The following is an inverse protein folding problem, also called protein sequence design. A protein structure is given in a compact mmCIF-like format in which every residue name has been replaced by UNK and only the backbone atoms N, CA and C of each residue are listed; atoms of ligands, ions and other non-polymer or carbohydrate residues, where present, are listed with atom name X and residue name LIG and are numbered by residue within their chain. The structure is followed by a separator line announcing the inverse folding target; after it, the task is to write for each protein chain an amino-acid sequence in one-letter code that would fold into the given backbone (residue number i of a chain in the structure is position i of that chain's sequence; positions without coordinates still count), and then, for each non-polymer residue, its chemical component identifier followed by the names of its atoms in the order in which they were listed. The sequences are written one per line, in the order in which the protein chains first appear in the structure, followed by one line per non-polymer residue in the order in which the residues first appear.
data_IF_354061547250
#
_entry.id   IF_354061547250
#
_cell.length_a   1.000
_cell.length_b   1.000
_cell.length_c   1.000
_cell.angle_alpha   90.00
_cell.angle_beta   90.00
_cell.angle_gamma   90.00
#
_symmetry.space_group_name_H-M   'P 1'
#
loop_
_entity.id
_entity.type
_entity.pdbx_description
1 polymer ?
#
# COMPACT_ATOMS: atom_id res chain seq x y z
N UNK A 1 25.67 22.13 3.07
CA UNK A 1 25.25 22.82 2.26
C UNK A 1 25.89 23.85 1.84
N UNK A 2 25.67 25.09 3.53
CA UNK A 2 26.19 26.03 3.43
C UNK A 2 28.14 26.56 3.28
N UNK A 3 29.09 25.57 3.40
CA UNK A 3 29.96 26.07 3.81
C UNK A 3 30.84 25.77 1.41
N UNK A 4 30.06 24.93 1.04
CA UNK A 4 30.36 24.77 -0.31
C UNK A 4 29.96 25.67 -0.76
N UNK A 5 28.50 26.13 -0.39
CA UNK A 5 28.01 27.48 -1.34
C UNK A 5 28.65 29.02 -1.42
N UNK A 6 29.34 29.08 0.41
CA UNK A 6 29.97 30.20 0.44
C UNK A 6 31.48 29.95 -0.42
N UNK A 7 32.02 29.04 -0.83
CA UNK A 7 32.70 29.04 -2.01
C UNK A 7 32.93 29.25 -3.03
N UNK A 8 31.71 30.06 -3.92
CA UNK A 8 31.49 30.02 -5.31
C UNK A 8 31.96 31.36 -5.33
N UNK A 9 33.12 31.56 -6.46
CA UNK A 9 33.49 32.58 -7.10
C UNK A 9 32.28 33.28 -7.55
N UNK A 10 32.89 34.84 -8.31
CA UNK A 10 31.60 35.33 -9.40
C UNK A 10 31.10 34.98 -10.31
N UNK A 11 30.29 35.10 -10.71
CA UNK A 11 29.43 34.23 -11.89
C UNK A 11 29.47 32.91 -11.42
N UNK A 12 29.53 32.77 -10.53
CA UNK A 12 29.45 30.59 -10.57
C UNK A 12 27.96 30.39 -10.40
N UNK A 13 28.31 28.84 -10.55
CA UNK A 13 26.71 28.32 -10.35
C UNK A 13 26.70 26.84 -9.47
N UNK A 14 25.55 26.86 -8.55
CA UNK A 14 26.17 25.90 -7.66
C UNK A 14 24.68 24.99 -8.03
N UNK A 15 24.71 23.83 -8.33
CA UNK A 15 23.94 22.06 -8.53
C UNK A 15 23.85 21.33 -7.10
N UNK A 16 22.48 21.87 -6.48
CA UNK A 16 22.42 20.55 -4.97
C UNK A 16 21.59 19.83 -6.15
N UNK A 17 21.63 18.58 -5.42
CA UNK A 17 21.65 16.86 -5.56
C UNK A 17 21.41 16.26 -4.39
N UNK A 18 21.81 16.95 -3.41
CA UNK A 18 21.01 16.78 -1.74
C UNK A 18 19.57 17.06 -1.91
N UNK A 19 18.66 16.48 -1.18
CA UNK A 19 17.52 16.38 -0.66
C UNK A 19 17.21 16.77 0.61
N UNK A 20 18.04 16.41 1.64
CA UNK A 20 18.15 16.49 3.08
C UNK A 20 17.72 18.62 3.41
N UNK A 21 18.39 18.84 2.63
CA UNK A 21 18.57 20.70 3.45
C UNK A 21 16.99 21.29 2.48
N UNK A 22 16.67 20.54 1.21
CA UNK A 22 15.35 21.10 0.50
C UNK A 22 14.22 20.33 1.41
N UNK A 23 13.98 19.03 1.88
CA UNK A 23 13.20 18.62 2.77
C UNK A 23 13.15 19.29 4.06
N UNK A 24 13.97 19.74 4.95
CA UNK A 24 14.01 20.18 6.09
C UNK A 24 13.54 21.88 6.25
N UNK A 25 13.15 22.32 4.63
CA UNK A 25 13.18 23.85 4.77
C UNK A 25 14.16 24.78 5.00
N UNK A 26 15.79 24.55 4.79
CA UNK A 26 16.81 24.63 5.29
C UNK A 26 17.05 26.33 4.61
N UNK A 27 17.76 27.13 5.21
CA UNK A 27 18.04 28.53 5.43
C UNK A 27 19.35 28.71 4.06
N UNK A 28 18.99 29.74 3.13
CA UNK A 28 19.76 29.88 2.17
C UNK A 28 20.52 30.98 2.75
N UNK A 29 21.67 31.20 2.59
CA UNK A 29 22.33 32.85 2.52
C UNK A 29 22.11 33.15 1.10
N UNK A 30 21.46 34.54 1.33
CA UNK A 30 21.23 35.24 0.18
C UNK A 30 22.50 36.35 0.08
N UNK A 31 23.65 36.46 1.12
CA UNK A 31 24.61 37.59 0.52
C UNK A 31 25.61 36.89 -0.62
N UNK A 32 25.73 35.57 -1.11
CA UNK A 32 26.01 35.08 -1.74
C UNK A 32 26.23 35.71 -3.23
N UNK A 33 24.69 35.70 -3.09
CA UNK A 33 23.84 36.58 -4.77
C UNK A 33 24.52 37.39 -5.03
N UNK A 34 24.89 38.36 -4.42
CA UNK A 34 25.66 39.61 -4.79
C UNK A 34 26.86 39.33 -5.63
N UNK A 35 27.81 38.21 -5.56
CA UNK A 35 28.62 37.76 -6.46
C UNK A 35 27.96 37.24 -8.04
N UNK A 36 26.69 37.72 -8.31
CA UNK A 36 26.05 37.20 -9.93
C UNK A 36 25.94 35.52 -9.58
N UNK A 37 25.83 34.96 -8.97
CA UNK A 37 25.53 33.40 -8.85
C UNK A 37 24.18 33.01 -9.25
N UNK A 38 24.27 31.78 -9.57
CA UNK A 38 23.00 30.82 -9.93
C UNK A 38 22.83 29.72 -8.53
N UNK A 39 21.61 29.55 -8.09
CA UNK A 39 21.86 28.26 -7.33
C UNK A 39 20.73 27.32 -7.73
N UNK A 40 20.56 26.13 -8.32
CA UNK A 40 19.77 25.35 -8.58
C UNK A 40 20.07 24.00 -8.15
N UNK A 41 18.51 23.44 -7.65
CA UNK A 41 18.22 22.16 -7.39
C UNK A 41 17.97 21.69 -8.11
N UNK A 42 18.33 20.06 -8.22
CA UNK A 42 18.16 19.19 -9.44
C UNK A 42 17.91 17.98 -8.84
N UNK A 43 16.43 17.58 -9.01
CA UNK A 43 16.24 16.18 -8.49
C UNK A 43 15.90 15.18 -9.90
N UNK A 44 16.68 14.26 -10.04
CA UNK A 44 17.03 13.20 -11.29
C UNK A 44 15.75 12.24 -11.10
N UNK A 45 15.18 12.23 -9.61
CA UNK A 45 14.17 11.64 -9.64
C UNK A 45 12.74 11.85 -9.76
N UNK A 46 12.56 13.72 -9.87
CA UNK A 46 11.27 14.22 -10.31
C UNK A 46 11.75 14.08 -12.52
N UNK A 47 12.72 13.85 -12.54
CA UNK A 47 12.80 13.99 -14.11
C UNK A 47 12.51 12.33 -14.95
N UNK A 48 12.45 11.71 -13.82
CA UNK A 48 11.99 10.33 -14.08
C UNK A 48 10.82 9.71 -14.31
N UNK A 49 10.45 10.33 -13.26
CA UNK A 49 8.89 10.35 -12.87
C UNK A 49 7.72 11.59 -13.42
N UNK A 50 8.49 12.41 -14.08
CA UNK A 50 7.50 13.26 -15.37
C UNK A 50 7.03 12.90 -16.47
N UNK A 51 5.57 13.32 -16.34
CA UNK A 51 5.16 12.60 -17.82
C UNK A 51 5.20 13.39 -18.80
N UNK A 52 5.73 14.70 -18.74
CA UNK A 52 6.33 15.31 -19.97
C UNK A 52 7.20 14.46 -20.86
N UNK A 53 6.66 14.24 -22.25
CA UNK A 53 7.85 13.71 -23.53
C UNK A 53 9.10 14.45 -23.52
N UNK A 54 9.02 15.58 -23.16
CA UNK A 54 10.58 16.44 -23.04
C UNK A 54 11.44 16.27 -22.41
N UNK A 55 10.82 16.16 -20.59
CA UNK A 55 12.02 15.67 -19.68
C UNK A 55 11.96 14.19 -19.84
N UNK A 56 11.15 13.28 -19.95
CA UNK A 56 11.67 11.97 -20.66
C UNK A 56 12.59 11.82 -21.70
N UNK A 57 12.95 12.69 -22.81
CA UNK A 57 13.78 12.97 -23.98
C UNK A 57 14.77 13.36 -23.25
N UNK A 58 14.76 14.47 -22.56
CA UNK A 58 15.93 14.75 -21.80
C UNK A 58 16.91 13.80 -20.95
N UNK A 59 16.35 13.29 -20.16
CA UNK A 59 16.98 11.85 -19.06
C UNK A 59 17.09 10.96 -20.21
N UNK A 60 16.38 10.40 -21.36
CA UNK A 60 17.11 9.28 -21.96
C UNK A 60 18.81 10.34 -22.75
N UNK A 61 18.97 10.94 -22.90
CA UNK A 61 19.76 11.73 -23.88
C UNK A 61 21.23 11.89 -22.84
N UNK A 62 20.79 12.12 -21.19
CA UNK A 62 21.56 12.62 -19.87
C UNK A 62 21.76 11.10 -19.38
N UNK A 63 21.28 9.92 -19.99
CA UNK A 63 21.81 8.03 -19.32
C UNK A 63 23.32 7.68 -19.77
N UNK A 64 23.80 7.00 -19.10
CA UNK A 64 25.27 6.91 -19.29
C UNK A 64 25.54 6.20 -20.83
N UNK A 65 24.37 5.68 -21.37
CA UNK A 65 24.06 4.96 -22.70
C UNK A 65 25.12 5.71 -23.67
N UNK A 66 24.10 6.83 -23.58
CA UNK A 66 24.60 8.01 -25.08
C UNK A 66 26.47 8.94 -24.52
N UNK A 67 26.24 9.49 -23.58
CA UNK A 67 27.33 9.87 -23.24
C UNK A 67 28.50 8.59 -23.16
N UNK A 68 28.35 7.46 -22.56
CA UNK A 68 29.27 6.20 -22.88
C UNK A 68 29.73 5.94 -24.25
N UNK A 69 28.70 5.85 -25.55
CA UNK A 69 29.44 5.45 -26.31
C UNK A 69 29.48 6.60 -27.16
N UNK A 70 29.70 7.87 -26.84
CA UNK A 70 29.89 9.11 -27.06
C UNK A 70 31.17 9.13 -26.78
N UNK A 71 32.02 8.70 -25.41
CA UNK A 71 33.49 8.56 -25.04
C UNK A 71 33.48 9.52 -23.80
N UNK A 72 32.56 10.07 -23.55
CA UNK A 72 32.47 11.59 -22.50
C UNK A 72 32.54 10.60 -20.64
N UNK A 73 32.17 9.49 -20.97
CA UNK A 73 32.01 8.83 -19.39
C UNK A 73 32.29 7.76 -19.50
N UNK A 74 33.31 6.80 -18.29
CA UNK A 74 33.41 5.75 -18.34
C UNK A 74 32.55 4.95 -16.88
N UNK A 75 32.78 4.22 -16.75
CA UNK A 75 32.56 2.85 -15.71
C UNK A 75 33.15 3.36 -14.57
N UNK A 76 32.56 3.70 -13.47
CA UNK A 76 33.19 3.40 -12.59
C UNK A 76 33.41 2.04 -11.92
N UNK A 77 34.68 1.91 -10.87
CA UNK A 77 34.73 0.55 -10.28
C UNK A 77 33.19 0.03 -9.80
N UNK A 78 33.10 -1.27 -9.99
CA UNK A 78 31.31 -1.99 -9.41
C UNK A 78 31.95 -3.00 -8.75
N UNK A 79 31.48 -2.85 -7.18
CA UNK A 79 31.79 -4.07 -6.30
C UNK A 79 30.12 -4.26 -6.36
N UNK A 80 30.28 -6.53 -6.83
CA UNK A 80 29.16 -6.70 -7.59
C UNK A 80 29.33 -7.47 -5.74
N UNK A 81 27.70 -8.18 -5.61
CA UNK A 81 27.28 -8.63 -4.63
C UNK A 81 25.97 -9.85 -5.74
N UNK A 82 26.52 -10.84 -5.23
CA UNK A 82 24.79 -12.19 -5.40
C UNK A 82 23.17 -11.26 -4.50
N UNK A 83 22.22 -11.65 -4.87
CA UNK A 83 21.32 -11.22 -4.16
C UNK A 83 21.10 -12.09 -3.01
N UNK A 84 21.20 -13.26 -2.85
CA UNK A 84 21.75 -13.99 -1.61
C UNK A 84 22.36 -13.33 -0.47
N UNK A 85 23.39 -12.13 -1.08
CA UNK A 85 24.02 -11.62 0.05
C UNK A 85 23.74 -10.20 0.09
N UNK A 86 22.68 -9.47 0.27
CA UNK A 86 22.08 -8.76 -0.13
C UNK A 86 22.75 -7.25 1.27
N UNK A 87 22.53 -8.21 2.55
CA UNK A 87 22.93 -8.03 3.53
C UNK A 87 24.20 -7.23 3.97
N UNK A 88 25.21 -8.02 3.10
CA UNK A 88 26.54 -7.35 2.57
C UNK A 88 26.75 -6.39 1.89
N UNK A 89 25.99 -6.51 0.93
CA UNK A 89 26.13 -5.43 -0.04
C UNK A 89 25.35 -4.27 0.84
N UNK A 90 24.65 -3.96 1.46
CA UNK A 90 24.35 -3.00 2.44
C UNK A 90 25.31 -2.36 3.39
N UNK A 91 26.23 -3.64 3.84
CA UNK A 91 26.99 -3.11 5.37
C UNK A 91 28.00 -2.47 4.48
N UNK A 92 28.65 -3.21 3.11
CA UNK A 92 29.57 -2.02 2.38
C UNK A 92 28.97 -0.85 1.49
N UNK A 93 27.31 -0.92 1.15
CA UNK A 93 27.36 0.65 1.08
C UNK A 93 27.67 1.51 2.33
N UNK A 94 27.24 1.20 3.77
CA UNK A 94 27.25 1.79 4.88
C UNK A 94 29.00 1.98 4.76
N UNK A 95 30.03 2.16 4.68
CA UNK A 95 31.47 2.12 4.70
C UNK A 95 32.00 3.50 4.07
N UNK A 96 32.66 3.92 4.53
CA UNK A 96 33.02 5.62 4.52
C UNK A 96 33.52 6.02 3.26
N UNK A 97 34.37 4.66 2.77
CA UNK A 97 35.89 4.40 2.35
C UNK A 97 35.49 3.70 0.77
N UNK A 98 34.10 3.42 0.59
CA UNK A 98 33.52 2.97 -0.52
C UNK A 98 33.99 3.98 -1.79
N UNK A 99 34.51 3.74 -2.70
CA UNK A 99 34.49 3.71 -4.26
C UNK A 99 33.92 3.64 -5.07
N UNK A 100 32.88 4.01 -6.19
CA UNK A 100 32.43 3.66 -7.00
C UNK A 100 30.51 2.93 -6.77
N UNK A 101 30.41 1.76 -7.96
CA UNK A 101 28.70 1.35 -7.61
C UNK A 101 28.72 0.08 -6.58
N UNK A 102 27.76 0.40 -6.14
CA UNK A 102 27.30 -1.57 -5.68
C UNK A 102 25.97 -1.78 -6.89
N UNK A 103 26.52 -3.63 -7.67
CA UNK A 103 25.48 -3.83 -8.20
C UNK A 103 25.29 -4.65 -7.51
N UNK A 104 23.59 -5.41 -7.53
CA UNK A 104 23.05 -6.67 -6.60
C UNK A 104 22.87 -7.71 -7.97
N UNK A 105 23.59 -8.83 -7.89
CA UNK A 105 23.51 -10.00 -9.29
C UNK A 105 22.27 -11.07 -9.02
N UNK A 106 21.45 -11.02 -9.48
CA UNK A 106 20.09 -11.73 -9.17
C UNK A 106 20.37 -12.97 -10.67
N UNK A 107 20.95 -13.28 -11.32
CA UNK A 107 20.95 -13.91 -12.42
C UNK A 107 21.35 -15.36 -12.20
N UNK A 108 21.71 -15.82 -11.05
CA UNK A 108 22.55 -17.04 -10.84
C UNK A 108 21.52 -17.54 -10.45
N UNK A 109 21.22 -18.77 -11.16
CA UNK A 109 19.84 -19.49 -10.96
C UNK A 109 19.81 -20.42 -9.62
N UNK A 110 21.06 -20.40 -8.75
CA UNK A 110 21.34 -21.33 -7.88
C UNK A 110 21.18 -20.30 -6.22
N UNK A 111 21.36 -19.06 -6.44
CA UNK A 111 21.28 -18.29 -5.44
C UNK A 111 19.98 -18.48 -4.80
N UNK A 112 20.45 -18.33 -3.07
CA UNK A 112 18.96 -18.64 -2.10
C UNK A 112 18.10 -17.74 -1.52
N UNK A 113 17.39 -17.08 -2.24
CA UNK A 113 17.02 -15.45 -0.60
C UNK A 113 15.73 -16.41 -0.10
N UNK A 114 15.84 -16.00 1.53
CA UNK A 114 15.08 -16.30 2.43
C UNK A 114 13.83 -15.55 1.58
N UNK A 115 12.86 -16.00 1.55
CA UNK A 115 11.40 -15.28 1.40
C UNK A 115 10.29 -15.71 2.61
N UNK A 116 9.92 -14.67 3.11
CA UNK A 116 8.40 -14.63 4.12
C UNK A 116 7.27 -14.87 2.86
N UNK A 117 6.60 -16.32 2.59
CA UNK A 117 5.97 -16.38 1.59
C UNK A 117 4.64 -15.40 2.40
N UNK A 118 4.11 -14.63 1.69
CA UNK A 118 2.76 -14.20 1.78
C UNK A 118 1.29 -15.24 2.00
N UNK A 119 1.03 -15.18 3.42
CA UNK A 119 -0.02 -16.21 3.79
C UNK A 119 -1.36 -16.25 3.15
N UNK A 120 -1.30 -14.92 2.59
CA UNK A 120 -2.76 -14.76 1.50
C UNK A 120 -2.38 -13.67 0.93
N UNK A 121 -2.69 -14.49 -0.91
CA UNK A 121 -2.65 -13.20 -1.99
C UNK A 121 -3.73 -12.01 -2.01
N UNK A 122 -4.12 -11.45 -1.42
CA UNK A 122 -4.93 -10.39 -1.66
C UNK A 122 -5.06 -9.60 -3.23
N UNK A 123 -4.93 -10.60 -4.10
CA UNK A 123 -4.85 -10.38 -5.74
C UNK A 123 -6.47 -10.69 -6.01
N UNK A 124 -7.18 -9.83 -6.95
CA UNK A 124 -8.28 -9.88 -7.56
C UNK A 124 -7.58 -10.89 -9.48
N UNK A 125 -8.46 -11.53 -9.40
CA UNK A 125 -8.45 -12.55 -10.57
C UNK A 125 -9.33 -12.35 -11.48
N UNK A 126 -9.67 -11.74 -12.52
CA UNK A 126 -10.34 -12.01 -13.52
C UNK A 126 -11.72 -13.25 -13.49
N UNK A 127 -11.06 -14.27 -13.19
CA UNK A 127 -12.24 -15.75 -13.25
C UNK A 127 -13.24 -15.55 -12.25
N UNK A 128 -12.61 -15.13 -11.45
CA UNK A 128 -13.39 -14.81 -10.21
C UNK A 128 -14.63 -13.96 -9.35
N UNK A 129 -15.43 -14.01 -9.12
CA UNK A 129 -16.34 -13.21 -8.38
C UNK A 129 -15.90 -12.73 -6.41
N UNK A 130 -16.16 -11.34 -6.67
CA UNK A 130 -16.01 -10.90 -5.00
C UNK A 130 -17.01 -10.37 -4.30
N UNK A 131 -17.27 -10.39 -3.17
CA UNK A 131 -18.63 -10.00 -2.59
C UNK A 131 -18.01 -8.97 -1.59
N UNK A 132 -18.80 -7.78 -1.67
CA UNK A 132 -18.18 -5.68 -1.87
C UNK A 132 -19.39 -5.58 -0.67
N UNK A 133 -19.15 -4.73 0.17
CA UNK A 133 -20.69 -3.49 0.65
C UNK A 133 -20.16 -2.69 -0.26
N UNK A 134 -21.28 -2.31 -0.60
CA UNK A 134 -21.64 -0.72 -1.85
C UNK A 134 -21.91 0.70 -1.49
N UNK A 135 -20.88 1.22 -1.83
CA UNK A 135 -20.84 2.65 -1.58
C UNK A 135 -20.88 2.86 -3.29
N UNK A 136 -22.07 4.06 -3.46
CA UNK A 136 -22.17 4.33 -4.95
C UNK A 136 -20.80 5.10 -5.72
N UNK A 137 -19.72 5.51 -5.34
CA UNK A 137 -18.92 6.23 -5.97
C UNK A 137 -17.89 5.25 -6.60
N UNK A 138 -17.63 3.58 -5.34
CA UNK A 138 -16.93 2.70 -5.55
C UNK A 138 -17.62 2.00 -6.84
N UNK A 139 -18.99 1.75 -7.13
CA UNK A 139 -19.94 1.43 -8.22
C UNK A 139 -19.49 1.69 -9.11
N UNK A 140 -19.60 2.85 -9.32
CA UNK A 140 -19.61 3.75 -10.64
C UNK A 140 -18.07 3.79 -11.02
N UNK A 141 -16.79 3.79 -9.97
CA UNK A 141 -15.59 3.45 -10.69
C UNK A 141 -14.75 2.29 -10.87
N UNK A 142 -15.90 1.14 -10.67
CA UNK A 142 -15.79 -0.32 -10.89
C UNK A 142 -15.66 -0.46 -12.44
N UNK A 143 -17.58 0.33 -12.38
CA UNK A 143 -17.96 0.39 -13.84
C UNK A 143 -17.54 0.86 -14.66
N UNK A 144 -16.82 2.23 -14.23
CA UNK A 144 -16.15 2.77 -15.57
C UNK A 144 -14.72 2.04 -15.73
N UNK A 145 -14.13 1.10 -14.61
CA UNK A 145 -12.65 0.09 -15.28
C UNK A 145 -13.50 -0.81 -16.07
N UNK A 146 -14.64 -1.10 -16.30
CA UNK A 146 -15.14 -1.94 -16.79
C UNK A 146 -15.30 -3.51 -16.35
N UNK A 147 -15.28 -3.46 -14.62
CA UNK A 147 -15.87 -4.29 -14.19
C UNK A 147 -17.58 -4.79 -14.51
N UNK A 148 -17.89 -6.21 -14.31
CA UNK A 148 -19.85 -6.35 -13.98
C UNK A 148 -19.86 -6.63 -12.73
N UNK A 149 -20.40 -5.42 -12.70
CA UNK A 149 -20.99 -4.96 -11.20
C UNK A 149 -22.37 -5.72 -10.90
N UNK A 150 -23.28 -6.68 -9.78
CA UNK A 150 -24.29 -6.80 -9.41
C UNK A 150 -24.28 -5.87 -8.11
N UNK A 151 -25.50 -5.50 -8.32
CA UNK A 151 -26.12 -4.71 -6.59
C UNK A 151 -27.28 -5.51 -5.63
N UNK A 152 -27.29 -5.84 -4.92
CA UNK A 152 -28.09 -6.72 -3.93
C UNK A 152 -28.36 -5.83 -2.27
N UNK A 153 -29.30 -4.65 -2.67
CA UNK A 153 -29.42 -4.41 -1.71
C UNK A 153 -30.09 -4.98 -0.77
N UNK A 154 -29.72 -4.99 0.49
CA UNK A 154 -30.17 -5.84 1.69
C UNK A 154 -29.37 -5.20 3.24
N UNK A 155 -29.65 -6.23 4.20
CA UNK A 155 -28.51 -6.14 5.54
C UNK A 155 -28.03 -7.65 5.63
N UNK A 156 -26.59 -6.99 6.02
CA UNK A 156 -25.66 -8.28 5.85
C UNK A 156 -26.30 -9.11 7.15
N UNK A 157 -27.45 -8.61 8.02
CA UNK A 157 -27.74 -9.15 9.33
C UNK A 157 -28.51 -10.20 9.07
N UNK A 158 -29.33 -9.98 7.79
CA UNK A 158 -30.31 -10.94 7.16
C UNK A 158 -29.64 -12.03 6.61
N UNK A 159 -29.27 -13.34 6.55
CA UNK A 159 -29.18 -14.61 6.45
C UNK A 159 -29.84 -14.97 5.15
N UNK A 160 -30.84 -14.50 4.59
CA UNK A 160 -31.30 -14.50 3.48
C UNK A 160 -30.57 -13.92 2.23
N UNK A 161 -30.85 -12.45 2.45
CA UNK A 161 -29.98 -11.54 1.95
C UNK A 161 -28.64 -11.75 1.59
N UNK A 162 -27.60 -12.42 2.56
CA UNK A 162 -26.52 -13.01 2.33
C UNK A 162 -26.41 -14.04 1.47
N UNK A 163 -27.77 -15.25 1.52
CA UNK A 163 -27.42 -15.79 0.36
C UNK A 163 -28.17 -15.79 -0.71
N UNK A 164 -28.66 -14.84 -1.02
CA UNK A 164 -29.20 -14.49 -1.82
C UNK A 164 -27.99 -13.29 -3.14
N UNK A 165 -26.91 -13.09 -2.24
CA UNK A 165 -25.54 -12.30 -2.85
C UNK A 165 -24.59 -13.30 -2.96
N UNK A 166 -24.50 -14.32 -2.12
CA UNK A 166 -22.98 -15.62 -2.47
C UNK A 166 -23.91 -16.36 -3.55
N UNK A 167 -25.22 -16.60 -3.57
CA UNK A 167 -25.76 -17.40 -4.72
C UNK A 167 -25.99 -16.75 -6.41
N UNK A 168 -25.83 -15.01 -6.38
CA UNK A 168 -25.29 -14.39 -7.44
C UNK A 168 -24.38 -14.37 -7.87
N UNK A 169 -23.36 -14.13 -6.68
CA UNK A 169 -21.64 -14.51 -7.33
C UNK A 169 -21.45 -15.79 -7.31
N UNK A 170 -21.72 -16.93 -6.82
CA UNK A 170 -21.95 -18.58 -7.53
C UNK A 170 -22.20 -18.42 -8.62
N UNK A 171 -23.23 -18.27 -9.23
CA UNK A 171 -23.55 -17.96 -10.56
C UNK A 171 -23.11 -17.67 -11.76
N UNK A 172 -22.24 -16.39 -11.51
CA UNK A 172 -20.76 -15.96 -12.14
C UNK A 172 -19.49 -16.58 -12.46
N UNK A 173 -19.26 -17.33 -10.96
CA UNK A 173 -17.92 -17.83 -11.19
C UNK A 173 -17.86 -17.89 -9.47
N UNK A 174 -16.27 -18.57 -9.33
CA UNK A 174 -15.70 -19.37 -7.88
C UNK A 174 -15.77 -18.14 -7.00
N UNK A 175 -15.86 -17.57 -6.30
CA UNK A 175 -15.66 -16.67 -5.28
C UNK A 175 -14.75 -16.48 -4.85
N UNK A 176 -13.29 -15.53 -5.34
CA UNK A 176 -12.45 -15.15 -4.77
C UNK A 176 -12.39 -14.56 -3.84
N UNK A 177 -12.95 -13.67 -3.28
CA UNK A 177 -12.73 -12.98 -1.61
C UNK A 177 -14.04 -12.33 -1.32
N UNK A 178 -14.18 -12.14 0.01
CA UNK A 178 -15.38 -11.47 0.21
C UNK A 178 -14.85 -10.53 1.16
N UNK A 179 -15.29 -9.01 1.11
CA UNK A 179 -14.78 -7.95 2.11
C UNK A 179 -16.16 -7.81 2.65
N UNK A 180 -15.95 -7.80 4.56
CA UNK A 180 -16.85 -7.33 5.45
C UNK A 180 -16.71 -6.00 5.98
N UNK A 181 -17.11 -4.52 5.16
CA UNK A 181 -17.46 -3.49 5.76
C UNK A 181 -18.38 -2.69 6.10
N UNK A 182 -19.65 -4.24 6.09
CA UNK A 182 -20.93 -3.13 6.85
C UNK A 182 -20.34 -2.92 8.08
N UNK A 183 -20.90 -1.70 8.66
CA UNK A 183 -21.16 -0.64 9.98
C UNK A 183 -22.27 -0.01 10.33
N UNK A 184 -22.90 -0.56 11.48
CA UNK A 184 -23.88 0.68 11.86
C UNK A 184 -23.16 1.62 12.94
N UNK A 185 -23.44 2.46 13.35
CA UNK A 185 -23.17 3.31 14.64
C UNK A 185 -24.09 3.69 15.49
N UNK A 186 -24.44 3.74 16.47
CA UNK A 186 -25.30 4.85 17.68
C UNK A 186 -24.30 5.18 18.74
N UNK A 187 -23.47 5.95 19.01
CA UNK A 187 -23.01 6.69 20.23
C UNK A 187 -23.98 6.73 21.07
N UNK A 188 -23.21 6.32 22.39
CA UNK A 188 -23.62 6.62 23.63
C UNK A 188 -22.88 6.52 25.23
N UNK A 189 -22.64 7.17 25.77
CA UNK A 189 -22.37 6.37 27.05
C UNK A 189 -22.99 5.07 27.85
N UNK A 190 -22.25 4.24 27.82
CA UNK A 190 -22.60 3.12 28.09
C UNK A 190 -23.65 3.19 29.11
N UNK A 191 -23.84 4.03 30.39
CA UNK A 191 -24.64 3.72 30.99
C UNK A 191 -25.77 4.08 30.49
N UNK A 192 -26.24 5.07 29.50
CA UNK A 192 -27.53 5.29 28.86
C UNK A 192 -27.61 4.73 27.79
N UNK A 193 -27.41 3.52 27.33
CA UNK A 193 -27.17 3.26 25.61
C UNK A 193 -28.32 2.42 25.74
N UNK A 194 -29.05 2.96 24.89
CA UNK A 194 -30.09 2.07 24.79
C UNK A 194 -29.71 0.74 24.12
N UNK A 195 -30.57 -0.35 24.64
CA UNK A 195 -30.75 -2.18 23.56
C UNK A 195 -30.47 -1.60 22.26
N UNK A 196 -31.19 -0.93 21.39
CA UNK A 196 -31.32 -0.39 20.13
C UNK A 196 -29.90 0.37 19.66
N UNK A 197 -29.61 0.94 20.12
CA UNK A 197 -27.98 1.53 20.19
C UNK A 197 -27.14 0.80 20.01
N UNK A 198 -27.21 -0.39 21.28
CA UNK A 198 -26.31 -1.55 20.88
C UNK A 198 -26.01 -2.26 19.69
N UNK A 199 -27.44 -2.55 19.56
CA UNK A 199 -27.17 -3.69 18.99
C UNK A 199 -27.34 -2.91 16.94
N UNK A 200 -27.53 -2.07 16.76
CA UNK A 200 -27.42 -1.11 15.80
C UNK A 200 -25.23 -0.89 15.52
N UNK A 201 -24.80 -0.80 16.41
CA UNK A 201 -23.56 -0.97 16.57
C UNK A 201 -22.62 -1.76 15.89
N UNK A 202 -23.18 -3.40 16.77
CA UNK A 202 -22.79 -4.88 16.90
C UNK A 202 -23.53 -5.54 15.63
N UNK A 203 -24.65 -5.89 14.76
CA UNK A 203 -25.44 -6.61 14.44
C UNK A 203 -24.29 -7.03 12.61
N UNK A 204 -24.08 -5.49 12.09
CA UNK A 204 -23.72 -5.97 11.37
C UNK A 204 -22.09 -6.63 11.33
N UNK A 205 -21.38 -6.27 12.25
CA UNK A 205 -20.07 -6.78 12.00
C UNK A 205 -20.15 -8.21 13.12
N UNK A 206 -21.11 -8.27 14.24
CA UNK A 206 -20.87 -9.73 14.42
C UNK A 206 -21.72 -11.01 13.65
N UNK A 207 -22.75 -10.44 13.59
CA UNK A 207 -24.25 -11.33 13.03
C UNK A 207 -23.64 -11.25 11.45
N UNK A 208 -23.53 -10.23 10.71
CA UNK A 208 -23.28 -10.12 9.11
C UNK A 208 -22.11 -10.82 9.30
N UNK A 209 -20.63 -10.76 10.04
CA UNK A 209 -19.83 -11.61 9.59
C UNK A 209 -19.99 -13.14 9.80
N UNK A 210 -20.84 -13.40 10.72
CA UNK A 210 -21.01 -15.02 11.03
C UNK A 210 -21.81 -15.63 9.47
N UNK A 211 -23.22 -14.99 9.34
CA UNK A 211 -23.85 -14.95 8.01
C UNK A 211 -23.30 -15.14 6.97
N UNK A 212 -22.08 -14.06 6.41
CA UNK A 212 -21.73 -14.68 5.59
C UNK A 212 -20.51 -15.52 5.39
N UNK A 213 -19.96 -16.03 6.92
CA UNK A 213 -19.18 -17.19 6.70
C UNK A 213 -19.84 -18.77 7.01
N UNK A 214 -21.11 -18.71 7.46
CA UNK A 214 -21.88 -19.65 6.94
C UNK A 214 -22.25 -19.86 5.74
N UNK A 215 -22.52 -18.47 4.98
CA UNK A 215 -23.74 -18.86 3.43
C UNK A 215 -22.63 -19.14 2.60
N UNK A 216 -20.94 -18.96 3.07
CA UNK A 216 -19.56 -19.47 1.99
C UNK A 216 -19.21 -21.06 2.06
N UNK A 217 -19.93 -21.61 3.40
CA UNK A 217 -20.24 -22.85 3.23
C UNK A 217 -19.98 -23.65 1.78
N UNK A 218 -18.74 -24.59 1.62
CA UNK A 218 -19.44 -25.77 0.22
C UNK A 218 -18.88 -24.18 -0.93
N UNK A 219 -18.54 -22.83 -0.87
CA UNK A 219 -18.31 -21.97 -1.80
C UNK A 219 -16.39 -21.69 -1.45
N UNK A 220 -15.83 -21.90 -0.55
CA UNK A 220 -14.99 -21.37 -0.21
C UNK A 220 -13.60 -22.30 -0.67
N UNK A 221 -13.72 -23.02 -1.34
CA UNK A 221 -12.48 -23.40 -2.02
C UNK A 221 -11.58 -22.92 -2.66
N UNK A 222 -11.70 -22.22 -3.48
CA UNK A 222 -11.17 -20.77 -4.32
C UNK A 222 -10.80 -19.19 -3.34
N UNK A 223 -11.32 -18.93 -2.80
CA UNK A 223 -11.47 -17.99 -1.64
C UNK A 223 -10.30 -17.58 -1.20
N UNK A 224 -9.68 -16.47 -1.82
CA UNK A 224 -8.25 -15.92 -1.37
C UNK A 224 -8.23 -14.87 -0.17
N UNK A 225 -9.22 -14.28 -0.32
CA UNK A 225 -9.41 -13.55 1.08
C UNK A 225 -10.87 -13.63 1.46
N UNK A 226 -11.03 -13.24 3.10
CA UNK A 226 -12.01 -12.89 4.24
C UNK A 226 -11.47 -11.77 4.22
N UNK A 227 -11.99 -10.74 4.35
CA UNK A 227 -11.05 -9.24 4.71
C UNK A 227 -12.17 -8.68 6.02
N UNK A 228 -12.14 -8.33 6.93
CA UNK A 228 -13.20 -7.63 7.78
C UNK A 228 -12.08 -6.24 8.09
N UNK A 229 -12.90 -4.93 7.93
CA UNK A 229 -12.66 -3.98 8.64
C UNK A 229 -12.93 -3.51 9.85
N UNK A 230 -12.11 -3.44 10.75
CA UNK A 230 -11.97 -3.54 12.19
C UNK A 230 -11.70 -2.00 12.18
N UNK A 231 -11.10 -1.96 13.81
CA UNK A 231 -10.68 -0.14 14.26
C UNK A 231 -9.74 -0.76 15.25
N UNK A 232 -8.95 1.00 15.22
CA UNK A 232 -8.28 0.72 16.63
C UNK A 232 -8.79 0.87 18.13
N UNK A 233 -9.80 1.56 18.05
CA UNK A 233 -11.00 1.66 19.28
C UNK A 233 -11.43 0.45 19.48
N UNK A 234 -11.28 -0.90 18.69
CA UNK A 234 -11.19 -2.17 19.16
C UNK A 234 -10.78 -2.70 20.78
N UNK A 235 -9.29 -2.17 20.70
CA UNK A 235 -8.05 -2.05 21.64
C UNK A 235 -8.24 -0.96 22.37
N UNK A 236 -8.19 0.17 21.89
CA UNK A 236 -7.63 0.76 22.83
C UNK A 236 -9.14 1.87 23.53
N UNK A 237 -9.98 1.52 23.34
CA UNK A 237 -11.63 1.65 23.68
C UNK A 237 -11.90 3.04 23.48
N UNK A 238 -12.86 3.71 22.90
CA UNK A 238 -13.66 4.97 22.62
C UNK A 238 -14.39 5.30 23.59
N UNK A 239 -14.39 6.42 24.44
CA UNK A 239 -15.57 6.67 25.32
C UNK A 239 -16.70 7.06 24.60
N UNK A 240 -18.21 6.49 24.59
CA UNK A 240 -19.42 6.57 23.82
C UNK A 240 -19.46 5.32 22.45
N UNK A 241 -18.77 4.53 22.88
CA UNK A 241 -18.71 4.13 21.71
C UNK A 241 -18.55 2.20 21.89
N UNK A 242 -18.43 1.80 23.29
CA UNK A 242 -19.25 0.63 23.69
C UNK A 242 -19.33 -0.56 23.10
N UNK A 243 -20.53 -0.22 22.11
CA UNK A 243 -21.47 -1.40 21.19
C UNK A 243 -20.45 -1.07 20.04
N UNK A 244 -19.70 -0.32 19.32
CA UNK A 244 -18.62 -0.30 18.12
C UNK A 244 -17.30 -1.20 18.42
N UNK A 245 -16.46 -1.14 19.57
CA UNK A 245 -15.14 -1.40 20.22
C UNK A 245 -15.84 -2.77 20.36
N UNK A 246 -16.89 -3.50 21.04
CA UNK A 246 -17.15 -4.78 21.05
C UNK A 246 -17.61 -5.21 19.66
N UNK A 247 -18.19 -4.77 18.83
CA UNK A 247 -18.01 -5.55 17.63
C UNK A 247 -16.86 -5.66 17.15
N UNK A 248 -15.75 -4.56 17.18
CA UNK A 248 -14.48 -4.95 16.53
C UNK A 248 -13.27 -5.85 17.02
N UNK A 249 -13.49 -5.88 18.52
CA UNK A 249 -12.91 -7.45 19.05
C UNK A 249 -13.47 -8.37 18.77
N UNK A 250 -14.81 -8.50 18.48
CA UNK A 250 -15.19 -10.03 17.79
C UNK A 250 -14.95 -10.00 16.73
N UNK A 251 -14.25 -8.91 15.37
CA UNK A 251 -14.15 -9.18 14.31
C UNK A 251 -12.59 -9.79 14.36
N UNK A 252 -11.69 -9.24 15.30
CA UNK A 252 -10.41 -9.61 15.76
C UNK A 252 -10.17 -11.10 16.39
N UNK A 253 -10.95 -11.34 17.10
CA UNK A 253 -11.34 -12.77 17.48
C UNK A 253 -11.60 -14.13 16.42
N UNK A 254 -12.71 -13.59 15.60
CA UNK A 254 -12.77 -14.19 14.71
C UNK A 254 -12.02 -14.38 13.97
N UNK A 255 -11.58 -13.58 13.49
CA UNK A 255 -9.90 -13.61 12.26
C UNK A 255 -9.11 -15.00 13.09
N UNK A 256 -8.48 -14.94 13.92
CA UNK A 256 -8.14 -15.69 14.57
C UNK A 256 -8.61 -17.20 14.59
N UNK A 257 -9.80 -16.97 15.14
CA UNK A 257 -10.83 -18.36 14.93
C UNK A 257 -10.70 -19.52 13.66
N UNK A 258 -11.36 -18.40 12.42
CA UNK A 258 -11.51 -18.51 11.39
C UNK A 258 -10.32 -19.16 10.64
N UNK A 259 -9.21 -18.41 11.07
CA UNK A 259 -7.39 -18.94 10.77
C UNK A 259 -6.85 -19.98 11.19
N UNK A 260 -7.73 -20.46 12.49
CA UNK A 260 -7.59 -21.82 13.09
C UNK A 260 -8.28 -22.62 12.12
N UNK A 261 -9.32 -22.55 11.62
CA UNK A 261 -9.57 -23.50 10.99
C UNK A 261 -8.90 -24.05 9.37
N UNK A 262 -7.75 -23.16 9.22
CA UNK A 262 -7.13 -23.18 7.93
C UNK A 262 -7.73 -22.35 7.15
N UNK A 263 -9.20 -21.61 7.20
CA UNK A 263 -9.97 -20.72 6.46
C UNK A 263 -9.04 -19.25 6.27
N UNK A 264 -9.11 -18.76 5.16
CA UNK A 264 -8.89 -17.06 5.26
C UNK A 264 -9.61 -16.05 5.72
N UNK A 265 -8.64 -15.27 6.67
CA UNK A 265 -9.63 -14.52 7.49
C UNK A 265 -8.41 -13.38 7.35
N UNK A 266 -8.49 -12.27 7.63
CA UNK A 266 -7.67 -10.90 7.44
C UNK A 266 -8.80 -9.88 8.34
#
# INVERSE_FOLDING_TARGET
MHASWSCLAPFGCFVEIGKRELVDAGRLNMHVFLKNTTFTALDLSELFYAQDAFYRTMLYDLTAESLYRAGITRPSPIATFDVADIAQAYRHFTTKDRVGKIAVCIDKAQSRVPVMPSQYKAVFDFNKTYLLPTAQQLVSRLVDAGADVTIIRGDVSDVNRVREAVSACTAKGPIGGVVQAAMGLRKALFTSMSNDAWHTGIRPKWQGTWNLHDALEGHDEALDFFLMTSSLSGSCGTATESNYCAANGFLDAFTRWRRGQGKPAI
#
